data_IF_139839894169
#
_entry.id   IF_139839894169
#
_cell.length_a   1.000
_cell.length_b   1.000
_cell.length_c   1.000
_cell.angle_alpha   90.00
_cell.angle_beta   90.00
_cell.angle_gamma   90.00
#
_symmetry.space_group_name_H-M   'P 1'
#
loop_
_entity.id
_entity.type
_entity.pdbx_description
1 polymer ?
#
# COMPACT_ATOMS: atom_id res chain seq x y z
N UNK A 1 19.67 48.23 11.77
CA UNK A 1 19.77 47.39 11.26
C UNK A 1 19.31 46.19 11.63
N UNK A 2 18.36 45.54 10.58
CA UNK A 2 17.73 44.52 10.39
C UNK A 2 17.95 43.68 10.14
N UNK A 3 18.38 42.38 10.07
CA UNK A 3 18.67 40.94 9.76
C UNK A 3 17.49 40.03 9.81
N UNK A 4 17.13 40.05 8.47
CA UNK A 4 16.55 38.94 7.90
C UNK A 4 17.18 37.86 8.20
N UNK A 5 16.80 36.63 8.70
CA UNK A 5 16.97 35.33 8.75
C UNK A 5 15.96 34.69 7.41
N UNK A 6 16.59 33.92 6.39
CA UNK A 6 15.93 33.35 5.48
C UNK A 6 16.12 32.25 6.02
N UNK A 7 15.09 31.38 6.50
CA UNK A 7 14.62 30.10 6.76
C UNK A 7 14.81 29.26 5.70
N UNK A 8 15.65 28.58 4.80
CA UNK A 8 15.27 27.60 3.90
C UNK A 8 14.83 26.21 4.63
N UNK A 9 13.70 26.41 4.06
CA UNK A 9 12.81 24.67 4.16
C UNK A 9 13.53 24.16 3.50
N UNK A 10 14.07 22.85 3.29
CA UNK A 10 14.42 21.76 2.74
C UNK A 10 13.38 21.21 2.58
N UNK A 11 12.30 21.22 1.46
CA UNK A 11 11.00 19.70 1.10
C UNK A 11 12.31 18.71 0.62
N UNK A 12 12.44 17.66 2.15
CA UNK A 12 12.66 16.66 1.39
C UNK A 12 11.45 15.90 0.47
N UNK A 13 11.51 15.60 -0.93
CA UNK A 13 11.10 15.31 -1.50
C UNK A 13 11.44 13.35 -0.97
N UNK A 14 10.54 12.57 -0.04
CA UNK A 14 10.50 11.59 -0.21
C UNK A 14 10.10 11.01 -1.64
N UNK A 15 10.71 10.56 -2.63
CA UNK A 15 10.45 9.59 -3.93
C UNK A 15 10.06 8.75 -3.61
N UNK A 16 8.69 7.91 -3.04
CA UNK A 16 8.02 6.90 -2.58
C UNK A 16 7.89 6.24 -4.04
N UNK A 17 8.97 5.17 -4.24
CA UNK A 17 8.40 4.36 -5.91
C UNK A 17 7.40 3.18 -5.56
N UNK A 18 5.91 3.56 -6.00
CA UNK A 18 5.22 2.82 -5.98
C UNK A 18 5.23 2.40 -6.82
N UNK A 19 5.88 0.83 -6.11
CA UNK A 19 5.23 -0.76 -7.20
C UNK A 19 3.87 -1.02 -6.57
N UNK A 20 3.79 -2.09 -7.27
CA UNK A 20 2.72 -2.40 -7.78
C UNK A 20 2.50 -3.73 -6.16
N UNK A 21 1.94 -3.83 -5.37
CA UNK A 21 2.15 -4.37 -4.09
C UNK A 21 2.03 -5.62 -4.25
N UNK A 22 3.00 -6.66 -3.97
CA UNK A 22 3.03 -8.02 -3.66
C UNK A 22 2.59 -8.55 -2.51
N UNK A 23 2.55 -9.52 -2.18
CA UNK A 23 2.66 -10.48 -0.60
C UNK A 23 4.06 -10.55 0.08
N UNK A 24 5.09 -9.95 -1.04
CA UNK A 24 6.77 -9.81 -0.26
C UNK A 24 6.40 -8.24 0.36
N UNK A 25 5.91 -7.63 -0.38
CA UNK A 25 5.73 -6.19 0.47
C UNK A 25 4.67 -5.86 1.41
N UNK A 26 3.98 -6.62 1.72
CA UNK A 26 3.03 -7.14 2.66
C UNK A 26 3.99 -7.60 3.92
N UNK A 27 4.74 -8.71 3.37
CA UNK A 27 5.51 -9.22 4.21
C UNK A 27 6.70 -8.40 5.29
N UNK A 28 6.95 -7.46 4.26
CA UNK A 28 8.15 -6.16 4.60
C UNK A 28 7.41 -5.16 4.74
N UNK A 29 6.06 -4.96 5.35
CA UNK A 29 5.55 -3.87 5.96
C UNK A 29 5.17 -3.87 6.90
N UNK A 30 5.62 -5.64 7.71
CA UNK A 30 5.11 -5.81 9.27
C UNK A 30 6.43 -5.04 10.03
N UNK A 31 5.99 -4.36 10.98
CA UNK A 31 6.89 -3.42 11.74
C UNK A 31 7.29 -4.08 13.67
N UNK A 32 8.16 -4.02 13.41
CA UNK A 32 8.78 -4.18 14.98
C UNK A 32 8.87 -3.45 15.54
N UNK A 33 8.73 -2.11 15.39
CA UNK A 33 9.11 -1.02 16.57
C UNK A 33 7.55 -1.01 16.48
N UNK A 34 6.21 -0.91 16.05
CA UNK A 34 5.53 -0.96 16.13
C UNK A 34 4.65 -1.89 16.89
N UNK A 35 4.96 -3.11 16.71
CA UNK A 35 4.42 -4.59 17.33
C UNK A 35 4.72 -4.03 18.68
N UNK A 36 6.39 -4.21 19.11
CA UNK A 36 7.05 -3.28 20.23
C UNK A 36 6.08 -2.41 20.86
N UNK A 37 5.66 -1.41 20.19
CA UNK A 37 4.73 -0.16 21.05
C UNK A 37 3.82 -0.75 21.09
N UNK A 38 2.83 -1.48 20.31
CA UNK A 38 1.65 -1.47 20.83
C UNK A 38 1.58 -2.96 22.58
N UNK A 39 2.71 -3.74 21.95
CA UNK A 39 2.74 -4.47 22.90
C UNK A 39 2.96 -4.10 24.70
N UNK A 40 3.99 -3.04 24.75
CA UNK A 40 4.51 -2.06 25.44
C UNK A 40 2.90 -1.34 26.10
N UNK A 41 2.38 -0.70 25.28
CA UNK A 41 0.77 0.15 25.78
C UNK A 41 0.22 -0.78 26.30
N UNK A 42 -0.08 -1.62 25.31
CA UNK A 42 -0.98 -2.74 25.93
C UNK A 42 -1.36 -3.55 26.85
N UNK A 43 -0.18 -3.71 27.44
CA UNK A 43 0.57 -5.05 29.02
C UNK A 43 0.86 -3.62 30.17
N UNK A 44 0.91 -2.42 29.75
CA UNK A 44 0.71 -1.61 30.78
C UNK A 44 2.47 -1.26 31.15
N UNK A 45 3.53 -2.06 30.17
CA UNK A 45 4.96 -1.33 30.36
C UNK A 45 5.36 0.29 30.17
N UNK A 46 4.23 0.54 29.60
CA UNK A 46 4.45 1.87 29.23
C UNK A 46 3.03 2.88 29.40
N UNK A 47 2.75 3.92 29.47
CA UNK A 47 1.41 4.53 29.57
C UNK A 47 1.60 4.74 27.79
N UNK A 48 0.08 5.01 27.69
CA UNK A 48 -0.72 5.18 26.64
C UNK A 48 -1.93 6.53 26.26
N UNK A 49 -2.31 6.82 25.64
CA UNK A 49 -3.79 7.86 25.28
C UNK A 49 -4.59 7.08 24.89
N UNK A 50 -5.80 7.24 26.01
CA UNK A 50 -6.97 6.53 25.09
C UNK A 50 -7.71 7.91 25.61
N UNK A 51 -8.72 8.24 24.79
CA UNK A 51 -9.63 9.69 24.76
C UNK A 51 -9.16 10.08 25.46
N UNK A 52 -8.12 10.85 24.37
CA UNK A 52 -7.48 11.85 25.11
C UNK A 52 -6.94 11.86 26.64
N UNK A 53 -7.14 10.63 27.63
CA UNK A 53 -6.61 10.11 29.01
C UNK A 53 -4.75 9.50 28.57
N UNK A 54 -4.19 10.28 29.59
CA UNK A 54 -2.67 9.56 29.76
C UNK A 54 -3.16 7.96 31.14
N UNK A 55 -2.95 6.53 30.76
CA UNK A 55 -3.69 5.64 31.10
C UNK A 55 -2.29 4.65 31.20
N UNK A 56 -2.67 3.59 32.14
CA UNK A 56 -1.61 2.40 32.03
C UNK A 56 -2.69 1.14 31.92
N UNK A 57 -2.76 0.78 30.69
CA UNK A 57 -3.39 -0.61 30.60
C UNK A 57 -2.59 -1.77 30.84
N UNK A 58 -2.44 -2.08 32.34
CA UNK A 58 -1.72 -2.90 33.23
C UNK A 58 -2.47 -4.61 33.33
N UNK A 59 -3.87 -4.59 33.35
CA UNK A 59 -4.80 -5.77 33.52
C UNK A 59 -5.77 -5.92 32.80
N UNK A 60 -6.07 -6.99 31.99
CA UNK A 60 -7.19 -6.80 31.03
C UNK A 60 -8.48 -7.67 31.30
N UNK A 61 -8.51 -8.27 32.28
CA UNK A 61 -9.59 -9.06 33.35
C UNK A 61 -10.49 -8.00 33.69
N UNK A 62 -11.86 -8.56 33.78
CA UNK A 62 -13.08 -7.74 34.34
C UNK A 62 -13.14 -6.41 34.91
N UNK A 63 -12.34 -5.84 35.46
CA UNK A 63 -12.21 -4.89 36.14
C UNK A 63 -11.57 -3.38 35.27
N UNK A 64 -10.87 -3.69 34.40
CA UNK A 64 -9.61 -3.04 33.23
C UNK A 64 -10.56 -3.26 32.22
N UNK A 65 -11.05 -4.15 31.59
CA UNK A 65 -11.50 -4.54 29.84
C UNK A 65 -11.96 -3.45 29.42
N UNK A 66 -12.60 -2.28 29.69
CA UNK A 66 -13.03 -1.44 29.49
C UNK A 66 -12.15 -0.77 28.45
N UNK A 67 -11.22 -0.05 29.21
CA UNK A 67 -9.97 0.59 28.81
C UNK A 67 -9.25 0.02 28.05
N UNK A 68 -9.16 -0.83 28.18
CA UNK A 68 -8.43 -2.15 26.61
C UNK A 68 -9.26 -2.16 25.64
N UNK A 69 -10.45 -2.51 25.80
CA UNK A 69 -11.52 -1.94 24.29
C UNK A 69 -11.37 -0.96 23.52
N UNK A 70 -11.79 0.14 24.58
CA UNK A 70 -11.51 1.19 24.33
C UNK A 70 -10.23 1.59 23.34
N UNK A 71 -9.04 0.94 23.96
CA UNK A 71 -7.88 1.60 23.22
C UNK A 71 -8.00 0.78 21.72
N UNK A 72 -8.33 -0.47 21.73
CA UNK A 72 -8.55 -1.12 20.48
C UNK A 72 -9.41 -0.52 19.81
N UNK A 73 -10.45 -0.28 20.13
CA UNK A 73 -11.68 0.72 19.24
C UNK A 73 -10.53 2.44 18.74
N UNK A 74 -9.76 2.49 19.43
CA UNK A 74 -9.16 4.35 18.58
C UNK A 74 -8.29 3.20 18.08
N UNK A 75 -7.33 2.55 18.02
CA UNK A 75 -6.00 2.07 17.26
C UNK A 75 -7.24 1.58 16.07
N UNK A 76 -8.27 0.74 15.98
CA UNK A 76 -9.04 0.69 14.79
C UNK A 76 -9.59 2.04 14.10
N UNK A 77 -9.89 2.37 14.62
CA UNK A 77 -10.27 4.10 14.10
C UNK A 77 -9.50 4.99 13.56
N UNK A 78 -7.94 4.48 13.82
CA UNK A 78 -7.45 4.86 12.98
C UNK A 78 -7.32 4.77 11.28
N UNK A 79 -7.73 3.64 11.35
CA UNK A 79 -7.75 2.71 9.93
C UNK A 79 -8.37 3.01 8.87
N UNK A 80 -8.16 3.50 7.72
CA UNK A 80 -9.02 3.36 6.54
C UNK A 80 -10.06 1.83 6.09
N UNK A 81 -10.61 1.75 5.38
CA UNK A 81 -11.65 1.02 4.88
C UNK A 81 -11.98 -0.24 5.55
N UNK A 82 -12.03 0.14 6.69
CA UNK A 82 -12.79 -0.76 7.81
C UNK A 82 -14.55 -0.27 8.47
N UNK A 83 -15.01 -0.98 9.08
CA UNK A 83 -16.19 -0.89 9.82
C UNK A 83 -15.79 -1.51 10.83
N UNK A 84 -16.45 -0.56 12.05
CA UNK A 84 -15.45 -1.56 13.26
C UNK A 84 -17.34 -1.59 14.40
N UNK A 85 -17.24 -2.58 14.46
CA UNK A 85 -18.39 -3.19 15.57
C UNK A 85 -17.90 -3.72 17.12
N UNK A 86 -18.53 -2.60 17.36
CA UNK A 86 -18.02 -2.79 19.11
C UNK A 86 -19.40 -3.86 19.88
N UNK A 87 -19.31 -4.76 19.72
CA UNK A 87 -19.74 -6.16 19.91
C UNK A 87 -20.09 -6.45 21.32
N UNK A 88 -21.34 -5.74 22.36
CA UNK A 88 -21.99 -6.05 23.83
C UNK A 88 -22.52 -7.36 23.57
N UNK A 89 -21.93 -8.06 24.02
CA UNK A 89 -22.81 -9.91 24.01
C UNK A 89 -23.10 -9.85 25.30
N UNK A 90 -22.74 -9.54 26.59
CA UNK A 90 -23.06 -9.69 27.76
C UNK A 90 -23.26 -8.52 28.54
N UNK A 91 -23.10 -8.51 30.03
CA UNK A 91 -23.09 -7.50 31.04
C UNK A 91 -21.94 -6.35 30.84
N UNK A 92 -20.81 -7.54 30.55
CA UNK A 92 -19.44 -6.84 30.77
C UNK A 92 -18.47 -7.19 29.63
N UNK A 93 -18.57 -8.73 28.72
CA UNK A 93 -18.40 -8.90 27.49
C UNK A 93 -18.26 -7.88 26.43
N UNK A 94 -17.42 -7.80 25.71
CA UNK A 94 -17.45 -6.94 24.56
C UNK A 94 -16.46 -7.28 23.73
N UNK A 95 -16.66 -7.76 22.45
CA UNK A 95 -15.65 -8.13 21.53
C UNK A 95 -15.56 -6.95 20.36
N UNK A 96 -14.09 -6.90 20.32
CA UNK A 96 -14.31 -5.67 19.11
C UNK A 96 -13.53 -5.82 17.89
N UNK A 97 -14.61 -5.81 16.74
CA UNK A 97 -14.55 -6.61 15.18
C UNK A 97 -14.57 -5.14 14.33
N UNK A 98 -13.22 -5.71 13.55
CA UNK A 98 -13.12 -4.40 12.37
C UNK A 98 -13.53 -5.16 11.19
N UNK A 99 -14.18 -4.77 10.30
CA UNK A 99 -14.79 -5.33 8.82
C UNK A 99 -13.68 -4.66 7.69
N UNK A 100 -13.24 -5.35 6.79
CA UNK A 100 -12.50 -4.53 5.57
C UNK A 100 -13.26 -5.45 4.59
N UNK A 101 -14.30 -4.64 4.05
CA UNK A 101 -15.00 -5.72 2.68
C UNK A 101 -14.43 -5.89 1.62
N UNK A 102 -14.51 -6.89 1.03
CA UNK A 102 -13.87 -7.36 -0.17
C UNK A 102 -14.39 -6.62 -1.03
N UNK A 103 -13.92 -6.44 -2.54
CA UNK A 103 -14.22 -6.07 -3.56
C UNK A 103 -15.37 -6.62 -4.75
N UNK A 104 -14.67 -7.92 -4.67
CA UNK A 104 -15.08 -8.95 -5.89
C UNK A 104 -16.04 -9.88 -5.09
N UNK A 105 -15.58 -10.47 -4.12
CA UNK A 105 -16.35 -11.51 -3.35
C UNK A 105 -16.75 -10.98 -1.84
N UNK A 106 -17.39 -10.33 -1.61
CA UNK A 106 -17.99 -9.40 0.25
C UNK A 106 -18.09 -10.27 0.74
N UNK A 107 -18.90 -11.41 0.49
CA UNK A 107 -19.84 -12.01 1.32
C UNK A 107 -18.46 -13.40 1.56
N UNK A 108 -17.49 -13.76 1.03
CA UNK A 108 -16.52 -14.63 1.23
C UNK A 108 -15.44 -14.20 1.99
N UNK A 109 -15.51 -13.95 3.72
CA UNK A 109 -15.29 -13.81 4.95
C UNK A 109 -14.29 -15.03 5.19
N UNK A 110 -12.70 -14.27 5.39
CA UNK A 110 -11.44 -14.76 5.98
C UNK A 110 -11.77 -13.83 7.72
N UNK A 111 -11.30 -14.40 8.53
CA UNK A 111 -11.13 -13.94 9.70
C UNK A 111 -9.11 -14.19 10.87
N UNK A 112 -8.97 -13.05 10.45
CA UNK A 112 -7.67 -13.23 11.88
C UNK A 112 -8.40 -12.53 13.22
N UNK A 113 -7.67 -13.42 14.12
CA UNK A 113 -8.43 -13.12 15.68
C UNK A 113 -7.87 -13.96 16.52
N UNK A 114 -7.85 -12.91 17.79
CA UNK A 114 -7.12 -12.99 18.99
C UNK A 114 -8.01 -12.86 20.15
N UNK A 115 -7.46 -13.08 21.24
CA UNK A 115 -8.24 -12.32 22.81
C UNK A 115 -7.60 -11.87 23.25
N UNK A 116 -7.84 -10.25 23.59
CA UNK A 116 -7.83 -9.13 24.42
C UNK A 116 -7.68 -9.55 25.66
N UNK A 117 -8.77 -10.24 26.63
CA UNK A 117 -8.76 -10.18 27.77
C UNK A 117 -7.52 -10.73 28.59
N UNK A 118 -7.25 -11.11 30.14
CA UNK A 118 -6.16 -11.61 30.36
C UNK A 118 -6.48 -12.19 31.47
N UNK A 119 -5.96 -13.10 32.16
CA UNK A 119 -6.00 -14.11 33.80
C UNK A 119 -5.22 -13.05 34.86
N UNK A 120 -4.05 -12.10 34.43
CA UNK A 120 -3.24 -11.53 35.19
C UNK A 120 -2.89 -10.25 34.98
N UNK A 121 -2.05 -9.51 35.35
CA UNK A 121 -1.40 -8.53 35.04
C UNK A 121 -0.41 -8.73 34.27
N UNK A 122 -0.07 -7.85 33.00
CA UNK A 122 0.84 -7.62 31.96
C UNK A 122 0.56 -8.68 31.11
N UNK A 123 0.38 -9.93 31.09
CA UNK A 123 -0.27 -11.16 30.45
C UNK A 123 0.52 -10.72 28.64
N UNK A 124 1.84 -10.63 28.32
CA UNK A 124 2.01 -10.12 27.17
C UNK A 124 1.95 -10.67 25.88
N UNK A 125 2.56 -12.07 26.56
CA UNK A 125 2.69 -13.51 25.60
C UNK A 125 1.24 -13.83 25.42
N UNK A 126 0.04 -14.21 26.61
CA UNK A 126 -0.82 -14.45 26.68
C UNK A 126 -1.74 -13.25 27.26
N UNK A 127 -3.03 -12.62 25.94
CA UNK A 127 -2.09 -12.90 24.49
C UNK A 127 -2.23 -11.40 23.83
N UNK A 128 -1.44 -10.92 24.57
CA UNK A 128 -1.35 -9.45 24.02
C UNK A 128 -0.58 -9.66 22.25
N UNK A 129 0.53 -10.18 22.66
CA UNK A 129 1.05 -10.65 21.05
C UNK A 129 -0.21 -11.01 20.06
N UNK A 130 -0.88 -11.47 19.77
CA UNK A 130 -1.70 -12.52 18.96
C UNK A 130 -2.83 -10.99 18.84
N UNK A 131 -3.31 -10.11 19.73
CA UNK A 131 -4.00 -8.80 19.65
C UNK A 131 -2.99 -7.96 18.72
N UNK A 132 -1.45 -7.65 19.20
CA UNK A 132 -0.16 -6.89 18.40
C UNK A 132 -0.84 -7.42 17.30
N UNK A 133 -1.16 -8.79 16.39
CA UNK A 133 -0.52 -9.44 15.23
C UNK A 133 -1.80 -9.19 14.36
N UNK A 134 -2.77 -8.66 15.01
CA UNK A 134 -4.06 -8.48 14.67
C UNK A 134 -4.37 -7.17 13.69
N UNK A 135 -3.62 -6.12 15.29
CA UNK A 135 -3.45 -5.21 14.87
C UNK A 135 -2.94 -4.74 13.90
N UNK A 136 -1.76 -4.97 13.75
CA UNK A 136 -0.42 -5.17 12.78
C UNK A 136 -1.00 -5.53 11.44
N UNK A 137 -1.71 -6.46 10.91
CA UNK A 137 -2.54 -7.03 9.92
C UNK A 137 -3.09 -5.79 9.43
N UNK A 138 -4.22 -5.81 10.38
CA UNK A 138 -5.82 -4.46 9.84
C UNK A 138 -5.02 -3.31 9.68
N UNK A 139 -3.74 -2.46 10.11
CA UNK A 139 -3.17 -1.85 9.55
C UNK A 139 -2.45 -1.68 8.44
N UNK A 140 -1.83 -2.95 7.89
CA UNK A 140 -1.33 -3.28 6.61
C UNK A 140 -2.61 -3.21 5.55
N UNK A 141 -3.45 -4.30 5.93
CA UNK A 141 -4.09 -5.01 5.16
C UNK A 141 -5.76 -3.99 4.72
N UNK A 142 -5.74 -2.94 5.69
CA UNK A 142 -6.98 -2.04 5.25
C UNK A 142 -6.34 -0.79 4.14
N UNK A 143 -5.22 -0.86 3.84
CA UNK A 143 -5.33 0.18 2.61
C UNK A 143 -4.84 -0.61 1.58
N UNK A 144 -5.20 -2.22 1.30
CA UNK A 144 -5.16 -2.92 0.23
C UNK A 144 -6.64 -3.25 -0.31
N UNK A 145 -6.56 -3.41 -1.69
CA UNK A 145 -7.19 -4.10 -2.28
C UNK A 145 -7.53 -5.28 -2.27
N UNK A 146 -8.53 -6.07 -1.52
CA UNK A 146 -9.11 -7.11 -1.58
C UNK A 146 -9.78 -7.80 -2.08
N UNK A 147 -9.86 -9.15 -2.57
CA UNK A 147 -11.48 -9.68 -3.69
C UNK A 147 -12.14 -10.18 -2.66
N UNK A 148 -11.38 -10.42 -1.38
CA UNK A 148 -12.25 -11.41 0.10
C UNK A 148 -12.64 -10.47 0.85
N UNK A 149 -13.23 -10.43 1.95
CA UNK A 149 -13.51 -9.61 3.35
C UNK A 149 -13.28 -10.58 3.98
N UNK A 150 -11.87 -9.43 5.02
CA UNK A 150 -11.18 -9.61 5.98
C UNK A 150 -11.87 -9.12 7.57
N UNK A 151 -12.13 -9.98 8.69
CA UNK A 151 -12.65 -9.60 9.27
C UNK A 151 -11.61 -9.85 10.81
N UNK A 152 -10.82 -8.39 11.28
CA UNK A 152 -9.72 -8.60 12.34
C UNK A 152 -10.60 -8.20 13.64
N UNK A 153 -10.67 -9.37 14.17
CA UNK A 153 -11.85 -9.85 15.75
C UNK A 153 -10.55 -10.25 16.51
N UNK A 154 -10.98 -9.04 18.03
CA UNK A 154 -10.11 -9.29 19.31
C UNK A 154 -11.68 -9.72 20.25
N UNK A 155 -11.67 -10.78 20.40
CA UNK A 155 -12.43 -11.70 21.65
C UNK A 155 -12.52 -11.05 22.95
N UNK A 156 -12.99 -11.14 23.63
CA UNK A 156 -13.36 -10.80 25.46
C UNK A 156 -13.59 -12.21 25.69
N UNK A 157 -13.34 -12.17 26.94
CA UNK A 157 -14.05 -13.71 27.86
C UNK A 157 -13.41 -14.56 27.54
N UNK A 158 -12.28 -14.83 26.66
CA UNK A 158 -11.76 -15.85 26.15
C UNK A 158 -11.44 -16.73 27.82
N UNK A 159 -10.69 -16.30 28.39
CA UNK A 159 -9.91 -16.88 29.81
C UNK A 159 -11.49 -16.77 30.30
N UNK A 160 -12.52 -17.04 30.55
CA UNK A 160 -13.39 -17.46 31.30
C UNK A 160 -14.11 -18.19 30.26
N UNK A 161 -14.02 -18.60 29.45
CA UNK A 161 -14.75 -20.03 29.40
C UNK A 161 -14.98 -19.66 27.42
N UNK A 162 -13.98 -18.98 26.51
CA UNK A 162 -14.55 -18.71 24.89
C UNK A 162 -15.80 -17.89 24.74
N UNK A 163 -16.00 -17.02 25.74
CA UNK A 163 -17.74 -16.69 25.79
C UNK A 163 -17.68 -15.80 24.76
N UNK A 164 -17.04 -14.45 24.09
CA UNK A 164 -16.71 -13.65 23.12
C UNK A 164 -16.79 -14.61 22.35
N UNK A 165 -15.89 -15.43 21.71
CA UNK A 165 -15.84 -15.77 19.96
C UNK A 165 -17.49 -16.92 19.90
N UNK A 166 -17.44 -18.12 21.42
CA UNK A 166 -18.65 -18.77 21.01
C UNK A 166 -19.99 -18.10 20.87
N UNK A 167 -19.83 -16.57 21.44
CA UNK A 167 -21.54 -15.44 20.88
C UNK A 167 -21.52 -15.46 18.98
N UNK A 168 -20.33 -14.74 19.05
CA UNK A 168 -20.20 -14.46 17.31
C UNK A 168 -20.32 -15.66 16.64
N UNK A 169 -19.52 -16.73 16.91
CA UNK A 169 -19.59 -18.01 15.87
C UNK A 169 -20.79 -18.53 15.64
N UNK A 170 -21.76 -18.41 16.82
CA UNK A 170 -23.19 -18.70 16.91
C UNK A 170 -23.88 -17.90 16.11
N UNK A 171 -23.88 -16.55 16.46
CA UNK A 171 -24.48 -15.82 15.90
C UNK A 171 -24.07 -15.37 14.02
N UNK A 172 -23.22 -16.25 13.81
CA UNK A 172 -22.42 -15.92 12.25
C UNK A 172 -23.55 -17.28 11.69
N UNK A 173 -23.71 -18.44 12.39
CA UNK A 173 -23.83 -19.76 11.94
C UNK A 173 -25.03 -19.40 11.64
N UNK A 174 -26.13 -18.78 12.27
CA UNK A 174 -27.55 -18.25 12.64
C UNK A 174 -27.81 -17.34 11.86
N UNK A 175 -26.97 -16.41 11.28
CA UNK A 175 -26.82 -15.48 9.91
C UNK A 175 -26.64 -16.26 8.51
N UNK A 176 -26.11 -17.67 9.13
CA UNK A 176 -25.53 -18.29 7.76
C UNK A 176 -24.44 -17.57 6.49
N UNK A 177 -23.45 -17.07 7.72
CA UNK A 177 -22.39 -15.95 7.05
C UNK A 177 -21.66 -17.65 6.24
N UNK A 178 -21.11 -16.80 5.32
CA UNK A 178 -19.97 -17.33 4.57
C UNK A 178 -18.81 -17.69 5.23
N UNK A 179 -18.24 -17.95 6.06
CA UNK A 179 -16.72 -18.27 6.79
C UNK A 179 -16.08 -19.14 6.34
N UNK A 180 -14.72 -18.84 5.02
CA UNK A 180 -14.06 -19.83 4.92
C UNK A 180 -13.27 -20.46 5.23
N UNK A 181 -12.45 -19.26 6.30
CA UNK A 181 -11.65 -19.55 7.47
C UNK A 181 -11.05 -18.79 8.62
N UNK A 182 -10.65 -19.40 9.68
CA UNK A 182 -10.60 -18.61 10.89
C UNK A 182 -8.75 -18.83 11.55
N UNK A 183 -8.16 -18.14 11.60
CA UNK A 183 -6.77 -18.03 12.15
C UNK A 183 -6.61 -17.51 13.19
N UNK A 184 -7.15 -17.73 14.20
CA UNK A 184 -6.63 -17.96 15.66
C UNK A 184 -5.18 -17.91 15.90
N UNK A 185 -4.73 -16.36 16.68
CA UNK A 185 -3.65 -16.31 17.29
C UNK A 185 -3.62 -16.61 18.95
N UNK A 186 -2.47 -17.08 19.04
CA UNK A 186 -2.80 -17.25 20.57
C UNK A 186 -1.42 -17.64 20.98
N UNK A 187 -1.22 -16.81 21.93
CA UNK A 187 0.37 -16.76 22.19
C UNK A 187 1.42 -17.17 21.10
N UNK A 188 2.07 -16.47 20.43
CA UNK A 188 3.09 -15.91 19.50
C UNK A 188 4.30 -15.28 19.88
N UNK A 189 4.92 -15.20 21.37
CA UNK A 189 6.09 -14.77 21.54
C UNK A 189 6.82 -15.28 21.92
N UNK A 190 7.24 -16.53 22.22
CA UNK A 190 7.90 -16.71 22.78
C UNK A 190 8.96 -18.42 22.46
N UNK A 191 9.88 -18.56 22.06
CA UNK A 191 10.72 -19.63 21.44
C UNK A 191 11.47 -20.01 22.69
N UNK A 192 11.48 -21.67 23.36
CA UNK A 192 11.72 -21.88 24.73
C UNK A 192 13.47 -22.59 24.44
N UNK A 193 14.06 -22.10 23.38
CA UNK A 193 15.12 -22.51 23.08
C UNK A 193 16.55 -22.24 24.27
N UNK A 194 17.30 -22.82 24.65
CA UNK A 194 18.48 -22.97 25.84
C UNK A 194 18.89 -21.40 25.91
N UNK A 195 19.06 -20.61 26.39
CA UNK A 195 19.59 -18.80 26.28
C UNK A 195 21.25 -19.01 25.86
N UNK A 196 21.38 -18.40 24.66
CA UNK A 196 22.57 -18.01 24.36
C UNK A 196 22.55 -18.95 22.59
N UNK A 197 21.39 -20.14 22.45
CA UNK A 197 21.10 -20.30 21.34
C UNK A 197 20.30 -20.08 20.70
N UNK A 198 20.57 -19.95 18.78
CA UNK A 198 19.32 -19.45 18.38
C UNK A 198 18.21 -20.59 18.27
N UNK A 199 17.12 -19.87 18.16
CA UNK A 199 16.01 -20.75 18.62
C UNK A 199 16.01 -21.55 17.09
N UNK A 200 14.96 -22.64 17.54
CA UNK A 200 14.78 -23.41 15.96
C UNK A 200 13.39 -22.71 15.23
N UNK A 201 12.70 -21.41 15.92
CA UNK A 201 11.96 -20.84 15.73
C UNK A 201 10.46 -21.94 15.36
N UNK A 202 10.16 -22.88 15.91
CA UNK A 202 9.02 -24.05 15.95
C UNK A 202 7.82 -23.20 16.78
N UNK A 203 6.75 -23.50 15.60
CA UNK A 203 5.71 -22.70 15.98
C UNK A 203 4.41 -24.14 15.55
N UNK A 204 3.13 -24.24 16.42
CA UNK A 204 2.47 -24.98 15.75
C UNK A 204 1.18 -24.60 15.25
N UNK A 205 0.49 -25.30 14.38
CA UNK A 205 -0.48 -25.04 14.33
C UNK A 205 -1.51 -26.49 14.59
N UNK A 206 -2.50 -25.93 14.69
CA UNK A 206 -3.48 -27.17 15.86
C UNK A 206 -4.77 -26.92 14.54
N UNK A 207 -5.24 -28.59 14.43
CA UNK A 207 -5.96 -28.58 12.94
C UNK A 207 -6.97 -30.17 13.60
N UNK A 208 -7.91 -29.79 12.86
CA UNK A 208 -8.98 -31.43 13.24
C UNK A 208 -9.39 -31.53 11.84
N UNK A 209 -9.87 -32.76 11.90
CA UNK A 209 -10.13 -33.42 10.73
C UNK A 209 -11.57 -33.06 10.19
N UNK A 210 -11.89 -31.91 10.09
CA UNK A 210 -13.29 -31.50 10.00
C UNK A 210 -13.24 -30.49 9.16
N UNK A 211 -14.57 -29.35 9.10
CA UNK A 211 -14.69 -28.56 8.46
C UNK A 211 -13.68 -27.36 7.53
N UNK A 212 -12.51 -28.40 6.67
CA UNK A 212 -11.66 -27.62 6.01
C UNK A 212 -10.51 -27.08 6.63
N UNK A 213 -10.30 -27.54 7.94
CA UNK A 213 -8.76 -26.88 8.73
C UNK A 213 -8.00 -27.78 7.71
N UNK A 214 -7.27 -29.19 7.45
CA UNK A 214 -6.60 -29.14 6.76
C UNK A 214 -6.08 -28.64 5.92
N UNK A 215 -7.53 -28.40 4.80
CA UNK A 215 -6.94 -26.94 3.79
C UNK A 215 -6.13 -25.69 4.02
N UNK A 216 -7.03 -25.58 4.76
CA UNK A 216 -6.66 -24.31 5.82
C UNK A 216 -5.30 -24.17 6.27
N UNK A 217 -4.50 -25.22 6.83
CA UNK A 217 -2.93 -25.73 7.50
C UNK A 217 -2.47 -25.52 5.94
N UNK A 218 -3.06 -26.36 5.29
CA UNK A 218 -2.35 -26.56 3.86
C UNK A 218 -1.86 -25.23 3.24
N UNK A 219 -2.73 -24.39 2.76
CA UNK A 219 -2.62 -23.08 2.67
C UNK A 219 -1.56 -22.08 3.63
N UNK A 220 -1.70 -22.37 4.61
CA UNK A 220 -0.86 -21.52 5.59
C UNK A 220 0.64 -22.12 5.55
N UNK A 221 0.70 -23.55 4.81
CA UNK A 221 2.40 -24.03 4.92
C UNK A 221 2.79 -23.61 3.52
N UNK A 222 1.53 -23.28 2.79
CA UNK A 222 2.01 -23.39 1.33
C UNK A 222 2.80 -21.89 1.14
N UNK A 223 2.30 -20.74 1.82
CA UNK A 223 2.85 -19.54 2.10
C UNK A 223 4.13 -19.30 2.69
N UNK A 224 3.98 -19.91 3.59
CA UNK A 224 5.61 -20.42 4.63
C UNK A 224 6.70 -20.80 3.40
N UNK A 225 6.02 -21.82 3.07
CA UNK A 225 7.02 -22.25 1.48
C UNK A 225 7.86 -21.23 0.42
N UNK A 226 6.42 -20.34 0.13
CA UNK A 226 6.50 -19.87 -0.63
C UNK A 226 7.74 -17.91 -0.57
N UNK A 227 7.70 -17.71 0.57
CA UNK A 227 8.69 -16.92 0.96
C UNK A 227 9.70 -17.49 1.68
N UNK A 228 10.72 -16.46 2.36
CA UNK A 228 11.57 -16.68 3.02
C UNK A 228 11.31 -16.09 4.51
N UNK A 229 10.96 -17.09 5.39
CA UNK A 229 10.97 -16.90 7.00
C UNK A 229 11.97 -17.65 8.21
N UNK A 230 11.90 -17.24 9.02
CA UNK A 230 12.43 -17.78 10.03
C UNK A 230 11.71 -18.66 11.06
N UNK A 231 11.30 -19.86 10.40
CA UNK A 231 10.36 -20.49 11.07
C UNK A 231 10.02 -21.71 10.56
N UNK A 232 9.87 -22.55 11.17
CA UNK A 232 9.39 -24.20 11.42
C UNK A 232 8.09 -24.61 11.88
N UNK A 233 7.15 -25.29 11.08
CA UNK A 233 5.84 -25.61 11.62
C UNK A 233 5.73 -27.05 11.98
N UNK A 234 5.16 -26.78 13.18
CA UNK A 234 4.77 -28.43 13.72
C UNK A 234 2.97 -28.77 13.73
N UNK A 235 2.57 -29.31 12.78
CA UNK A 235 1.24 -29.70 13.02
C UNK A 235 0.78 -30.79 13.42
N UNK A 236 -0.05 -29.69 14.65
CA UNK A 236 -1.03 -31.33 15.71
C UNK A 236 -2.31 -31.40 15.54
N UNK A 237 -2.29 -32.65 15.08
CA UNK A 237 -3.64 -33.72 14.95
C UNK A 237 -3.93 -34.83 15.50
N UNK A 238 -5.00 -34.35 16.06
CA UNK A 238 -5.93 -34.06 16.83
C UNK A 238 -5.44 -32.48 17.60
N UNK A 239 -5.49 -31.27 17.22
CA UNK A 239 -5.29 -30.04 18.03
C UNK A 239 -6.28 -29.69 18.69
N UNK A 240 -6.07 -28.80 19.56
CA UNK A 240 -6.52 -28.86 21.50
C UNK A 240 -7.86 -27.90 21.25
N UNK A 241 -9.00 -27.71 22.10
CA UNK A 241 -9.63 -27.18 21.90
C UNK A 241 -10.01 -25.90 23.08
N UNK A 242 -8.45 -25.73 23.56
CA UNK A 242 -8.09 -24.71 24.47
C UNK A 242 -8.03 -23.66 24.24
N UNK A 243 -8.76 -22.63 23.21
CA UNK A 243 -8.72 -21.14 22.63
C UNK A 243 -10.41 -21.06 21.34
N UNK A 244 -9.71 -19.66 20.90
CA UNK A 244 -11.42 -19.18 20.50
C UNK A 244 -11.36 -20.50 19.10
N UNK A 245 -10.17 -20.53 18.54
CA UNK A 245 -10.89 -21.70 17.07
C UNK A 245 -11.68 -22.23 17.27
N UNK A 246 -12.02 -22.92 18.33
CA UNK A 246 -12.69 -24.05 18.84
C UNK A 246 -13.87 -24.05 18.99
N UNK A 247 -14.77 -22.47 19.20
CA UNK A 247 -16.13 -21.85 18.97
C UNK A 247 -16.48 -21.74 17.58
N UNK A 248 -15.24 -21.76 16.82
CA UNK A 248 -15.75 -21.88 15.17
C UNK A 248 -15.43 -23.80 14.75
N UNK A 249 -15.17 -24.16 15.41
CA UNK A 249 -15.17 -25.73 14.92
C UNK A 249 -16.69 -26.37 15.24
N UNK A 250 -16.67 -25.67 16.64
CA UNK A 250 -18.09 -25.86 17.39
C UNK A 250 -19.41 -26.03 16.35
N UNK A 251 -19.32 -24.83 15.48
CA UNK A 251 -19.99 -24.38 14.48
C UNK A 251 -19.87 -24.69 12.76
N UNK A 252 -19.34 -25.68 12.61
CA UNK A 252 -19.08 -26.49 11.46
C UNK A 252 -18.35 -25.72 10.28
N UNK A 253 -17.33 -24.38 11.10
CA UNK A 253 -16.47 -23.51 11.06
C UNK A 253 -15.07 -24.18 10.39
N UNK A 254 -14.31 -23.53 9.52
CA UNK A 254 -12.81 -23.93 8.94
C UNK A 254 -12.00 -22.99 10.03
N UNK A 255 -11.42 -23.22 10.84
CA UNK A 255 -10.17 -22.73 12.03
C UNK A 255 -8.94 -23.33 12.18
N UNK A 256 -7.76 -22.77 12.37
CA UNK A 256 -6.88 -23.21 13.30
C UNK A 256 -6.98 -22.72 14.24
N UNK A 257 -5.91 -23.04 15.11
CA UNK A 257 -4.99 -21.83 15.83
C UNK A 257 -3.29 -22.35 15.53
N UNK A 258 -2.92 -21.05 15.71
CA UNK A 258 -1.58 -20.80 15.60
C UNK A 258 -0.65 -20.08 16.68
N UNK A 259 0.17 -20.88 17.19
CA UNK A 259 1.16 -19.81 18.23
C UNK A 259 2.07 -20.90 18.78
N UNK A 260 2.86 -20.71 19.84
CA UNK A 260 4.17 -20.84 20.67
C UNK A 260 3.92 -22.67 20.15
N UNK A 261 5.31 -23.32 20.18
CA UNK A 261 5.03 -24.79 20.53
C UNK A 261 5.29 -25.44 21.52
N UNK A 262 3.81 -25.90 22.15
CA UNK A 262 3.80 -26.70 23.25
C UNK A 262 3.88 -27.90 22.64
N UNK A 263 3.66 -28.49 21.84
CA UNK A 263 4.60 -30.23 21.19
C UNK A 263 5.62 -30.79 21.31
N UNK A 264 6.47 -29.16 21.27
CA UNK A 264 8.30 -29.50 21.51
C UNK A 264 8.74 -28.92 22.71
N UNK A 265 7.83 -28.27 23.84
CA UNK A 265 8.03 -28.16 24.88
C UNK A 265 8.48 -26.71 24.87
N UNK A 266 8.51 -25.98 23.64
CA UNK A 266 8.98 -24.91 23.68
C UNK A 266 8.36 -23.52 24.04
N UNK A 267 7.07 -23.97 24.99
CA UNK A 267 5.95 -23.14 25.20
C UNK A 267 6.47 -21.72 26.38
N UNK A 268 6.69 -20.87 26.85
CA UNK A 268 6.59 -19.61 27.78
C UNK A 268 6.14 -20.45 29.14
N UNK A 269 7.44 -19.98 29.67
CA UNK A 269 7.42 -20.82 31.32
C UNK A 269 6.41 -19.73 32.32
N UNK A 270 5.80 -18.73 31.41
CA UNK A 270 5.39 -17.57 32.45
C UNK A 270 3.73 -17.59 31.92
N UNK A 271 3.15 -18.65 31.92
CA UNK A 271 1.62 -18.93 31.28
C UNK A 271 1.25 -18.40 32.64
N UNK A 272 -0.11 -17.90 32.19
CA UNK A 272 -1.29 -17.50 33.38
C UNK A 272 -0.74 -16.81 34.85
N UNK A 273 0.38 -15.76 34.27
CA UNK A 273 0.76 -15.21 35.69
C UNK A 273 1.62 -13.71 35.05
N UNK A 274 1.44 -12.78 36.52
CA UNK A 274 2.00 -11.51 36.20
C UNK A 274 3.76 -11.30 35.85
N UNK A 275 4.73 -13.11 35.56
CA UNK A 275 5.66 -13.06 34.99
C UNK A 275 5.80 -13.26 33.31
N UNK A 276 4.47 -13.13 32.63
CA UNK A 276 4.46 -12.59 31.25
C UNK A 276 4.45 -11.49 31.16
N UNK A 277 5.66 -11.22 30.55
CA UNK A 277 6.30 -9.78 30.52
C UNK A 277 6.72 -9.66 28.89
N UNK A 278 6.33 -8.12 28.76
CA UNK A 278 7.34 -7.59 27.24
C UNK A 278 8.64 -7.93 27.31
N UNK A 279 9.19 -8.32 28.30
CA UNK A 279 10.65 -8.44 28.60
C UNK A 279 11.06 -9.59 28.27
N UNK A 280 9.71 -11.12 28.55
CA UNK A 280 9.98 -11.94 27.82
C UNK A 280 9.90 -13.07 26.58
N UNK A 281 9.41 -11.83 25.44
CA UNK A 281 9.12 -12.14 24.28
C UNK A 281 9.92 -12.44 23.18
N UNK A 282 10.14 -13.04 23.35
CA UNK A 282 11.02 -13.12 21.77
C UNK A 282 10.96 -12.53 20.24
N UNK A 283 11.36 -11.06 20.62
CA UNK A 283 10.82 -9.91 19.78
C UNK A 283 11.19 -10.51 18.08
N UNK A 284 12.40 -11.22 17.86
CA UNK A 284 12.43 -11.89 16.06
C UNK A 284 11.39 -13.06 15.62
N UNK A 285 11.24 -13.83 16.87
CA UNK A 285 10.48 -14.85 16.85
C UNK A 285 8.69 -14.44 16.00
N UNK A 286 8.72 -13.73 17.39
CA UNK A 286 7.07 -12.58 17.28
C UNK A 286 6.62 -12.14 15.94
N UNK A 287 8.17 -11.26 15.18
CA UNK A 287 8.24 -10.60 14.08
C UNK A 287 7.77 -11.49 12.83
N UNK A 288 8.47 -13.06 12.73
CA UNK A 288 8.79 -13.28 11.62
C UNK A 288 7.02 -14.71 11.89
N UNK A 289 6.87 -14.63 12.69
CA UNK A 289 5.27 -15.13 12.85
C UNK A 289 4.00 -14.18 12.35
N UNK A 290 3.73 -12.63 12.98
CA UNK A 290 3.25 -11.90 12.29
C UNK A 290 3.09 -11.81 10.56
N UNK A 291 4.52 -11.73 10.30
CA UNK A 291 5.02 -11.77 8.83
C UNK A 291 3.80 -12.79 8.13
N UNK A 292 3.84 -14.38 8.46
CA UNK A 292 3.15 -15.61 8.26
C UNK A 292 2.10 -15.00 8.00
N UNK A 293 1.27 -14.62 9.05
CA UNK A 293 0.22 -14.89 9.19
C UNK A 293 -0.73 -13.59 8.47
N UNK A 294 0.11 -12.51 8.70
CA UNK A 294 -0.30 -11.22 7.35
C UNK A 294 -0.10 -11.61 6.23
N UNK A 295 0.70 -12.25 5.72
CA UNK A 295 0.68 -12.86 4.15
C UNK A 295 -0.14 -13.87 4.24
N UNK A 296 -0.05 -14.64 4.71
CA UNK A 296 -1.76 -15.43 4.59
C UNK A 296 -2.70 -15.11 4.60
N UNK A 297 -3.44 -13.99 5.41
CA UNK A 297 -4.58 -12.83 5.50
C UNK A 297 -4.41 -12.38 4.35
N UNK A 298 -3.33 -11.81 3.88
CA UNK A 298 -3.22 -11.27 2.41
C UNK A 298 -3.20 -12.31 1.27
N UNK A 299 -3.08 -13.02 1.43
CA UNK A 299 -3.15 -14.35 -0.32
C UNK A 299 -4.57 -14.53 0.11
N UNK A 300 -4.85 -14.94 0.90
CA UNK A 300 -6.99 -15.60 1.13
C UNK A 300 -7.84 -14.05 1.16
N UNK A 301 -6.98 -12.99 1.16
CA UNK A 301 -8.07 -12.06 1.01
C UNK A 301 -8.07 -11.79 -0.41
N UNK A 302 -7.25 -12.30 -1.41
CA UNK A 302 -6.86 -11.84 -2.41
C UNK A 302 -6.52 -10.77 -2.97
N UNK A 303 -5.35 -10.83 -2.45
CA UNK A 303 -4.81 -9.10 -2.64
C UNK A 303 -4.84 -8.73 -3.92
N UNK A 304 -5.16 -7.64 -4.15
CA UNK A 304 -5.33 -7.27 -5.97
C UNK A 304 -4.83 -6.17 -6.22
N UNK A 305 -3.56 -6.70 -7.11
CA UNK A 305 -2.16 -5.91 -7.14
C UNK A 305 -2.97 -4.99 -8.61
N UNK A 306 -2.97 -3.63 -8.48
CA UNK A 306 -2.50 -2.63 -9.71
C UNK A 306 -1.53 -1.64 -9.76
N UNK A 307 -0.74 -2.27 -11.04
CA UNK A 307 -0.01 -1.36 -11.35
C UNK A 307 0.07 -0.15 -11.60
N UNK A 308 0.14 0.99 -10.60
CA UNK A 308 -0.14 2.19 -10.57
C UNK A 308 1.11 2.82 -11.45
N UNK A 309 2.17 2.47 -11.68
CA UNK A 309 3.37 2.53 -12.69
C UNK A 309 2.84 3.17 -13.66
N UNK A 310 3.59 4.56 -14.25
CA UNK A 310 3.76 5.07 -15.47
C UNK A 310 4.56 5.18 -16.01
N UNK A 311 4.89 4.73 -17.34
CA UNK A 311 5.93 4.06 -18.30
C UNK A 311 6.13 6.17 -19.61
N UNK A 312 6.77 6.60 -19.50
CA UNK A 312 7.23 8.24 -19.91
C UNK A 312 8.22 7.94 -21.03
N UNK A 313 7.52 8.28 -22.18
CA UNK A 313 8.58 8.80 -23.37
C UNK A 313 9.00 10.40 -23.43
N UNK A 314 9.15 10.82 -24.81
CA UNK A 314 9.13 12.31 -24.63
C UNK A 314 7.70 12.91 -25.38
N UNK A 315 6.37 11.80 -25.52
CA UNK A 315 5.29 12.74 -25.70
C UNK A 315 4.39 11.79 -25.46
N UNK A 316 4.51 11.12 -24.69
CA UNK A 316 3.58 10.36 -24.23
C UNK A 316 3.53 9.64 -22.90
N UNK A 317 2.82 9.66 -21.65
CA UNK A 317 2.51 8.94 -20.47
C UNK A 317 1.74 7.97 -20.62
N UNK A 318 2.31 6.85 -20.57
CA UNK A 318 1.56 5.03 -20.41
C UNK A 318 1.43 4.70 -19.40
N UNK A 319 -0.11 4.45 -18.68
CA UNK A 319 -0.14 3.66 -17.61
C UNK A 319 0.31 2.57 -17.85
N UNK A 320 1.25 1.59 -16.63
CA UNK A 320 2.18 0.32 -17.03
C UNK A 320 0.91 -0.87 -17.09
N UNK A 321 -0.58 -0.56 -15.72
CA UNK A 321 -1.73 -1.49 -15.38
C UNK A 321 -2.01 -2.00 -16.93
N UNK A 322 -2.33 -2.75 -17.64
CA UNK A 322 -3.23 -3.13 -18.91
C UNK A 322 -4.47 -3.46 -18.52
N UNK A 323 -5.27 -3.45 -19.78
CA UNK A 323 -6.89 -3.58 -19.25
C UNK A 323 -8.02 -3.05 -18.11
N UNK A 324 -7.55 -2.03 -17.90
CA UNK A 324 -8.20 -1.39 -17.04
C UNK A 324 -9.13 -0.07 -17.65
N UNK A 325 -9.64 0.42 -16.73
CA UNK A 325 -9.81 2.09 -16.71
C UNK A 325 -9.13 2.86 -16.47
N UNK A 326 -9.08 4.25 -16.91
CA UNK A 326 -8.30 4.95 -16.43
C UNK A 326 -9.01 6.44 -16.77
N UNK A 327 -8.38 7.43 -15.31
CA UNK A 327 -9.05 8.95 -15.68
C UNK A 327 -6.91 9.56 -15.45
N UNK A 328 -6.76 10.14 -16.11
CA UNK A 328 -5.92 11.17 -15.97
C UNK A 328 -5.85 12.71 -15.49
N UNK A 329 -5.12 12.86 -14.67
CA UNK A 329 -5.33 14.04 -13.18
C UNK A 329 -3.86 14.74 -13.72
N UNK A 330 -4.26 16.48 -13.93
CA UNK A 330 -3.69 17.25 -13.78
C UNK A 330 -3.15 17.59 -11.85
N UNK A 331 -2.48 17.21 -11.47
CA UNK A 331 -1.61 17.36 -10.25
C UNK A 331 -1.54 18.63 -9.70
N UNK A 332 -1.15 19.41 -10.90
CA UNK A 332 -1.06 21.33 -10.09
C UNK A 332 -2.21 21.60 -10.21
N UNK A 333 -3.15 21.12 -10.75
CA UNK A 333 -4.82 21.73 -10.19
C UNK A 333 -5.50 20.94 -9.52
N UNK A 334 -4.76 19.85 -8.77
CA UNK A 334 -5.68 18.55 -8.67
C UNK A 334 -6.92 18.03 -9.30
N UNK A 335 -7.08 18.41 -10.68
CA UNK A 335 -8.33 18.26 -11.36
C UNK A 335 -8.09 16.94 -12.23
N UNK A 336 -9.31 15.93 -12.81
CA UNK A 336 -9.58 15.19 -13.75
C UNK A 336 -9.46 15.51 -15.09
N UNK A 337 -8.97 15.15 -15.95
CA UNK A 337 -8.70 15.89 -17.72
C UNK A 337 -9.62 15.19 -18.29
N UNK A 338 -10.65 16.15 -18.54
CA UNK A 338 -11.61 16.09 -19.79
C UNK A 338 -11.19 15.02 -20.44
N UNK A 339 -12.30 13.82 -20.42
CA UNK A 339 -12.03 13.01 -21.54
C UNK A 339 -10.60 11.90 -21.54
N UNK A 340 -9.46 12.56 -20.81
CA UNK A 340 -8.50 11.32 -20.88
C UNK A 340 -8.50 10.39 -20.08
N UNK A 341 -9.20 9.67 -20.65
CA UNK A 341 -8.97 8.24 -20.03
C UNK A 341 -8.94 6.62 -20.82
N UNK A 342 -7.86 6.83 -22.20
CA UNK A 342 -6.75 5.68 -22.11
C UNK A 342 -5.60 5.84 -22.18
N UNK A 343 -5.55 4.51 -21.72
CA UNK A 343 -4.13 4.06 -20.99
C UNK A 343 -2.73 4.62 -21.51
N UNK A 344 -2.87 5.49 -22.51
CA UNK A 344 -2.16 6.68 -22.76
C UNK A 344 -2.16 7.57 -22.56
N UNK A 345 -1.65 8.71 -22.97
CA UNK A 345 -2.08 10.41 -22.36
C UNK A 345 -0.83 11.22 -23.00
N UNK A 346 -1.35 11.93 -24.17
CA UNK A 346 -0.37 12.94 -24.29
C UNK A 346 -0.69 14.13 -24.04
N UNK A 347 0.43 15.13 -22.66
CA UNK A 347 0.00 16.17 -22.48
C UNK A 347 0.67 16.95 -23.61
N UNK A 348 -0.82 18.15 -23.26
CA UNK A 348 -0.18 19.56 -24.03
C UNK A 348 0.44 20.62 -23.68
N UNK A 349 0.98 20.45 -22.59
CA UNK A 349 1.56 21.48 -21.86
C UNK A 349 2.72 21.30 -20.82
N UNK A 350 3.84 21.37 -20.42
CA UNK A 350 4.33 20.42 -19.17
C UNK A 350 3.52 20.96 -17.36
N UNK A 351 3.64 19.90 -17.09
CA UNK A 351 3.13 20.04 -15.96
C UNK A 351 3.29 18.76 -15.06
N UNK A 352 2.91 18.65 -14.05
CA UNK A 352 2.47 17.17 -13.06
C UNK A 352 1.50 16.42 -13.38
N UNK A 353 1.61 15.06 -13.71
CA UNK A 353 0.58 14.40 -14.54
C UNK A 353 0.50 13.43 -13.89
N UNK A 354 -0.98 12.54 -12.97
CA UNK A 354 -1.02 11.49 -12.37
C UNK A 354 -1.92 10.50 -12.98
N UNK A 355 -2.28 8.95 -12.77
CA UNK A 355 -3.46 8.30 -13.66
C UNK A 355 -4.03 7.69 -12.82
N UNK A 356 -5.27 7.83 -12.41
CA UNK A 356 -6.10 7.01 -11.65
C UNK A 356 -6.45 5.73 -12.60
N UNK A 357 -6.33 4.50 -11.95
CA UNK A 357 -6.25 3.28 -12.51
C UNK A 357 -7.23 2.59 -11.62
N UNK A 358 -8.26 2.09 -12.79
CA UNK A 358 -9.15 1.04 -11.83
C UNK A 358 -8.85 -0.08 -12.43
N UNK A 359 -8.73 -2.00 -12.09
CA UNK A 359 -8.52 -2.60 -12.62
C UNK A 359 -9.80 -3.87 -11.65
N UNK A 360 -11.01 -3.97 -12.18
CA UNK A 360 -11.98 -4.84 -11.83
C UNK A 360 -12.63 -3.64 -10.58
N UNK A 361 -12.51 -4.18 -9.29
CA UNK A 361 -13.44 -2.48 -8.93
C UNK A 361 -12.31 -2.22 -7.57
N UNK A 362 -10.69 -2.14 -8.20
CA UNK A 362 -9.90 -1.81 -7.22
C UNK A 362 -9.14 -0.18 -7.84
N UNK A 363 -9.06 0.30 -7.26
CA UNK A 363 -8.50 1.68 -7.86
C UNK A 363 -7.62 1.95 -7.21
N UNK A 364 -6.19 2.53 -7.86
CA UNK A 364 -5.29 2.94 -7.23
C UNK A 364 -4.93 4.26 -8.38
N UNK A 365 -4.06 5.46 -7.76
CA UNK A 365 -4.02 6.54 -7.98
C UNK A 365 -2.20 6.37 -8.27
N UNK A 366 -1.77 6.52 -9.34
CA UNK A 366 -0.59 7.01 -9.69
C UNK A 366 0.57 8.33 -9.47
N UNK A 367 1.89 8.33 -8.46
CA UNK A 367 2.38 9.27 -8.91
C UNK A 367 2.63 10.20 -9.62
N UNK A 368 2.28 11.70 -8.76
CA UNK A 368 2.86 12.82 -9.93
C UNK A 368 4.27 12.59 -10.67
N UNK A 369 3.71 12.23 -12.06
CA UNK A 369 4.97 12.54 -13.13
C UNK A 369 5.29 13.69 -13.73
N UNK A 370 6.63 14.11 -13.44
CA UNK A 370 6.83 15.83 -14.43
C UNK A 370 6.77 14.89 -15.85
N UNK A 371 6.17 15.96 -16.57
CA UNK A 371 6.11 15.92 -17.79
C UNK A 371 6.73 17.40 -18.90
N UNK A 372 7.67 17.41 -18.60
CA UNK A 372 7.87 18.46 -19.87
C UNK A 372 8.17 17.67 -21.29
N UNK A 373 6.69 19.03 -21.99
CA UNK A 373 7.15 19.25 -23.53
C UNK A 373 8.72 20.09 -23.89
N UNK A 374 9.66 18.65 -23.96
CA UNK A 374 11.10 19.44 -24.25
C UNK A 374 10.72 20.21 -26.09
N UNK A 375 10.47 21.56 -25.69
CA UNK A 375 10.61 22.17 -27.28
C UNK A 375 9.75 23.43 -26.71
N UNK A 376 10.50 24.40 -27.82
CA UNK A 376 9.68 25.87 -27.80
C UNK A 376 8.81 25.10 -28.91
N UNK A 377 7.17 25.73 -28.45
CA UNK A 377 6.25 25.02 -29.11
C UNK A 377 6.60 25.33 -30.90
N UNK A 378 5.87 24.32 -31.68
CA UNK A 378 6.40 24.63 -33.03
C UNK A 378 5.39 25.91 -33.55
N UNK A 379 6.35 26.44 -34.55
CA UNK A 379 5.00 27.46 -35.64
C UNK A 379 3.95 26.10 -36.05
N UNK A 380 2.66 26.64 -36.07
CA UNK A 380 1.71 26.14 -36.68
C UNK A 380 1.74 26.28 -38.37
N UNK A 381 1.76 25.28 -39.17
CA UNK A 381 1.77 25.29 -40.72
C UNK A 381 0.87 27.04 -41.07
N UNK A 382 0.33 26.92 -40.31
CA UNK A 382 -0.71 28.61 -40.95
C UNK A 382 0.33 29.80 -40.43
N UNK A 383 1.34 29.62 -39.38
CA UNK A 383 1.90 31.10 -38.68
C UNK A 383 2.99 31.77 -39.75
N UNK A 384 3.52 30.22 -40.33
CA UNK A 384 4.90 30.40 -41.02
C UNK A 384 4.92 29.96 -42.25
N UNK A 385 4.94 30.95 -43.42
CA UNK A 385 4.50 30.42 -45.06
C UNK A 385 6.10 30.71 -45.42
N UNK A 386 6.91 29.85 -46.15
CA UNK A 386 8.13 30.00 -46.81
C UNK A 386 8.18 29.33 -48.26
N UNK A 387 8.60 30.58 -49.20
CA UNK A 387 8.22 30.48 -50.42
C UNK A 387 9.56 30.95 -51.63
N UNK A 388 9.58 31.14 -52.74
CA UNK A 388 9.09 29.54 -53.28
C UNK A 388 10.14 28.46 -53.11
N UNK A 389 9.98 27.52 -52.91
CA UNK A 389 10.70 25.82 -52.51
C UNK A 389 10.59 25.24 -53.86
N UNK A 390 11.02 25.09 -54.34
CA UNK A 390 12.47 25.23 -55.13
C UNK A 390 12.34 27.07 -54.98
N UNK A 391 13.86 27.30 -54.33
CA UNK A 391 14.23 28.73 -54.83
C UNK A 391 15.43 28.78 -55.33
N UNK A 392 15.37 29.97 -56.63
CA UNK A 392 16.24 30.18 -57.18
C UNK A 392 17.77 31.16 -56.72
N UNK A 393 16.65 32.75 -56.36
CA UNK A 393 16.94 33.71 -55.96
C UNK A 393 16.58 34.34 -54.20
N UNK A 394 15.36 34.75 -54.23
CA UNK A 394 15.13 34.84 -53.04
C UNK A 394 14.22 33.95 -52.62
N UNK A 395 14.14 33.75 -51.24
CA UNK A 395 12.96 32.90 -50.25
C UNK A 395 12.56 33.62 -49.33
N UNK A 396 11.10 33.88 -49.63
CA UNK A 396 10.34 35.19 -48.74
C UNK A 396 9.80 33.68 -47.58
N UNK A 397 9.81 34.56 -46.11
CA UNK A 397 9.52 34.22 -44.92
C UNK A 397 7.94 34.85 -44.68
N UNK A 398 6.99 34.70 -44.63
CA UNK A 398 5.78 35.33 -44.33
C UNK A 398 5.48 34.73 -42.77
N UNK A 399 5.48 35.39 -41.57
CA UNK A 399 4.68 35.17 -40.69
C UNK A 399 3.76 35.85 -40.41
N UNK A 400 2.53 35.60 -39.73
CA UNK A 400 1.22 36.13 -39.16
C UNK A 400 1.13 35.98 -37.89
N UNK A 401 0.94 37.18 -37.69
CA UNK A 401 0.49 37.76 -36.35
C UNK A 401 1.73 37.72 -35.25
N UNK A 402 3.18 38.19 -35.59
CA UNK A 402 4.42 37.94 -34.82
C UNK A 402 4.59 39.96 -34.65
N UNK A 403 4.21 39.38 -33.06
CA UNK A 403 4.47 40.80 -32.25
C UNK A 403 6.25 40.83 -31.53
N UNK A 404 7.06 39.62 -31.95
CA UNK A 404 8.23 39.59 -31.60
C UNK A 404 9.16 39.51 -32.13
N UNK A 405 10.42 39.82 -31.77
CA UNK A 405 11.62 39.69 -32.35
C UNK A 405 11.82 38.01 -33.05
N UNK A 406 12.14 37.53 -34.21
CA UNK A 406 12.11 36.09 -35.17
C UNK A 406 13.43 36.47 -35.18
N UNK A 407 14.93 34.87 -34.95
CA UNK A 407 15.84 34.57 -35.29
C UNK A 407 15.59 34.29 -36.55
N UNK A 408 15.98 33.90 -37.71
CA UNK A 408 16.20 33.36 -38.78
C UNK A 408 17.61 32.84 -38.93
N UNK A 409 17.88 31.71 -38.79
CA UNK A 409 19.34 30.77 -39.19
C UNK A 409 19.49 29.60 -39.84
N UNK A 410 19.66 29.80 -41.30
CA UNK A 410 19.90 28.74 -42.62
C UNK A 410 21.31 28.21 -42.70
N UNK A 411 21.09 26.91 -42.46
CA UNK A 411 22.15 25.61 -42.31
C UNK A 411 22.15 24.67 -43.48
N UNK A 412 23.39 24.57 -44.08
CA UNK A 412 23.73 23.85 -45.17
C UNK A 412 23.65 22.64 -44.08
N UNK A 413 23.43 21.16 -45.17
CA UNK A 413 22.83 19.98 -44.95
C UNK A 413 24.20 19.27 -43.50
N UNK A 414 25.47 19.90 -43.80
CA UNK A 414 26.63 19.60 -43.03
C UNK A 414 25.97 20.21 -41.20
N UNK A 415 25.01 20.94 -41.20
CA UNK A 415 24.44 21.81 -39.91
C UNK A 415 25.45 23.11 -39.54
N UNK A 416 26.34 23.47 -40.79
CA UNK A 416 26.80 24.83 -40.91
C UNK A 416 26.15 25.91 -41.15
N UNK A 417 26.39 26.87 -39.84
CA UNK A 417 25.43 28.27 -40.15
C UNK A 417 26.30 28.93 -41.44
N UNK A 418 24.80 29.37 -42.71
CA UNK A 418 25.41 29.90 -43.84
C UNK A 418 25.20 31.21 -43.57
N UNK A 419 23.57 31.43 -43.32
CA UNK A 419 23.12 32.78 -42.82
C UNK A 419 22.46 33.08 -41.60
N UNK A 420 22.21 34.59 -40.95
CA UNK A 420 21.36 34.57 -39.59
C UNK A 420 20.89 36.20 -39.85
N UNK A 421 19.88 36.09 -39.67
CA UNK A 421 19.16 37.14 -39.67
C UNK A 421 17.99 37.64 -38.45
N UNK A 422 17.64 38.54 -37.46
CA UNK A 422 16.71 38.87 -36.44
C UNK A 422 15.97 39.48 -37.59
N UNK A 423 14.40 39.25 -37.11
CA UNK A 423 13.62 40.16 -37.96
C UNK A 423 12.78 40.33 -36.56
N UNK A 424 11.45 41.79 -36.98
CA UNK A 424 10.58 41.69 -35.91
C UNK A 424 9.53 42.26 -37.47
N UNK A 425 9.63 42.16 -38.66
CA UNK A 425 8.43 42.57 -39.44
C UNK A 425 8.08 40.92 -40.06
N UNK A 426 6.70 41.31 -40.36
CA UNK A 426 5.89 40.16 -40.37
C UNK A 426 5.98 39.09 -42.47
N UNK A 427 6.38 40.08 -43.02
CA UNK A 427 7.39 39.43 -44.17
C UNK A 427 8.77 40.00 -44.50
N UNK A 428 9.70 38.73 -45.06
CA UNK A 428 11.13 38.84 -45.30
C UNK A 428 11.62 38.51 -46.07
N UNK A 429 12.52 38.62 -47.18
CA UNK A 429 12.93 37.97 -48.41
C UNK A 429 14.98 37.41 -47.69
N UNK A 430 15.04 37.07 -48.02
CA UNK A 430 16.39 36.08 -47.70
C UNK A 430 16.62 35.83 -49.18
N UNK A 431 17.94 36.61 -49.65
CA UNK A 431 19.00 36.15 -50.55
C UNK A 431 19.55 35.22 -50.62
N UNK A 432 19.19 34.09 -51.81
CA UNK A 432 19.64 32.92 -51.84
C UNK A 432 20.83 32.69 -52.87
N UNK A 433 21.42 33.87 -53.62
CA UNK A 433 22.15 33.97 -55.06
C UNK A 433 22.79 32.95 -55.26
N UNK A 434 24.10 33.99 -53.65
CA UNK A 434 25.19 33.49 -53.84
C UNK A 434 25.46 32.23 -53.23
N UNK A 435 24.79 31.15 -52.91
CA UNK A 435 24.14 29.62 -51.82
C UNK A 435 24.56 28.62 -53.38
N UNK A 436 25.16 27.77 -52.93
CA UNK A 436 25.31 26.42 -53.72
C UNK A 436 23.96 25.97 -54.20
N UNK A 437 24.03 25.21 -54.92
CA UNK A 437 22.95 24.49 -54.98
C UNK A 437 22.78 23.59 -54.47
N UNK A 438 21.60 23.03 -53.64
CA UNK A 438 21.48 22.21 -52.77
C UNK A 438 20.40 22.02 -51.75
N UNK A 439 20.42 21.37 -50.37
CA UNK A 439 18.96 21.18 -49.72
C UNK A 439 20.09 22.14 -48.46
N UNK A 440 19.03 22.86 -47.78
CA UNK A 440 19.46 23.70 -46.82
C UNK A 440 18.54 23.60 -45.69
N UNK A 441 18.39 24.25 -44.46
CA UNK A 441 17.35 24.06 -43.54
C UNK A 441 17.46 25.05 -42.91
N UNK A 442 16.08 25.75 -42.46
CA UNK A 442 15.95 26.88 -41.94
C UNK A 442 15.26 27.00 -40.55
N UNK A 443 15.96 26.94 -39.87
CA UNK A 443 15.45 27.39 -38.70
C UNK A 443 14.77 28.90 -38.25
N UNK A 444 13.81 28.95 -37.81
CA UNK A 444 13.19 30.29 -37.64
C UNK A 444 12.55 29.49 -35.88
N UNK A 445 13.24 30.68 -34.89
CA UNK A 445 12.77 30.68 -33.32
C UNK A 445 12.38 32.40 -33.35
N UNK A 446 11.43 32.26 -31.90
CA UNK A 446 11.27 33.44 -31.40
C UNK A 446 11.40 33.17 -30.03
N UNK A 447 11.03 33.92 -28.98
CA UNK A 447 10.95 33.73 -27.33
C UNK A 447 10.14 32.50 -26.76
N UNK A 448 9.45 31.83 -27.76
CA UNK A 448 8.61 30.66 -27.23
C UNK A 448 8.12 29.62 -28.48
N UNK A 449 8.41 30.05 -29.64
CA UNK A 449 8.34 28.81 -30.70
C UNK A 449 9.75 29.08 -31.72
N UNK A 450 9.74 27.46 -31.98
CA UNK A 450 10.93 27.14 -32.68
C UNK A 450 10.18 26.21 -34.04
N UNK A 451 10.45 26.56 -35.64
CA UNK A 451 10.11 26.07 -36.26
C UNK A 451 11.85 25.59 -37.34
N UNK A 452 11.22 24.20 -38.37
CA UNK A 452 12.53 23.94 -39.07
C UNK A 452 11.72 23.63 -40.80
N UNK A 453 12.46 24.25 -41.46
CA UNK A 453 12.22 24.05 -42.75
C UNK A 453 12.73 23.86 -43.68
N UNK A 454 12.78 22.46 -44.72
CA UNK A 454 13.69 22.09 -45.54
C UNK A 454 14.04 23.15 -46.95
N UNK A 455 14.72 23.82 -47.38
CA UNK A 455 14.52 24.49 -48.36
C UNK A 455 15.77 24.10 -49.47
N UNK A 456 14.76 23.63 -50.88
CA UNK A 456 15.66 23.27 -52.01
C UNK A 456 16.12 24.65 -52.67
N UNK A 457 17.24 24.70 -52.84
CA UNK A 457 17.98 25.64 -54.05
C UNK A 457 18.54 25.22 -54.84
N UNK A 458 18.13 25.78 -56.54
CA UNK A 458 18.70 25.16 -57.57
C UNK A 458 19.31 26.42 -58.06
#
# INVERSE_FOLDING_TARGET
>A
MNTFRSTIICFFLCVFSSYAQSIQDIIDAVDLDNLSLTLREFTGEITTVVDENTVTITNRQQANNELAGDYLVQKLEELDNITINDQQFDSNGRNIIATQLGKTNPNNIYIICAHYDSVADYCADDNATGTAAVLEAARILSTQCLDNTIVYALWDEEETGLNGSSFYAAQAAGNGDNILGVLNLDMMGYDGDAPGTAGDNQFDIDIRDFAGSIDMKDDIVAVLNSYTFDLSVIVVNPGTFSSDHSSFWANDYSAVLLGESWETNDQTPFYHSSGDRFSTIDLPYFHELTKLTTAYMATVGGLVNVDNGVSQTVTTLTANQASASYQWINCDTSSSISGATSQSYIPSVSGNYAVEITSGTCTELSECIVFDTLGLDDFLASEIKVFPNPVKTNLNIEITNNTESIALDLFDVSGKLVLQKSITNEVISLNMKNLPRGVYFLKVSSSEKTGTYKIVKE
#
